data_IF_880303270196
#
_entry.id   IF_880303270196
#
_cell.length_a   1.000
_cell.length_b   1.000
_cell.length_c   1.000
_cell.angle_alpha   90.00
_cell.angle_beta   90.00
_cell.angle_gamma   90.00
#
_symmetry.space_group_name_H-M   'P 1'
#
loop_
_entity.id
_entity.type
_entity.pdbx_description
1 polymer ?
#
# COMPACT_ATOMS: atom_id res chain seq x y z
N UNK A 1 20.88 -45.40 -40.80
CA UNK A 1 19.77 -45.13 -40.37
C UNK A 1 18.85 -45.43 -40.76
N UNK A 2 17.13 -45.38 -40.76
CA UNK A 2 16.36 -45.75 -41.22
C UNK A 2 15.67 -44.81 -42.07
N UNK A 3 15.13 -44.84 -43.06
CA UNK A 3 14.41 -43.51 -43.84
C UNK A 3 12.93 -43.09 -42.47
N UNK A 4 12.65 -43.82 -41.73
CA UNK A 4 11.67 -43.76 -41.26
C UNK A 4 11.81 -43.11 -39.82
N UNK A 5 12.87 -43.30 -38.77
CA UNK A 5 13.61 -42.26 -38.33
C UNK A 5 13.70 -41.06 -38.61
N UNK A 6 14.55 -40.34 -39.22
CA UNK A 6 14.59 -39.46 -40.12
C UNK A 6 12.97 -38.79 -40.35
N UNK A 7 11.91 -39.69 -40.44
CA UNK A 7 10.70 -39.21 -41.16
C UNK A 7 10.29 -39.02 -39.61
N UNK A 8 10.38 -39.36 -38.39
CA UNK A 8 9.22 -39.32 -37.17
C UNK A 8 10.40 -38.41 -36.44
N UNK A 9 11.66 -38.24 -36.25
CA UNK A 9 12.29 -37.36 -36.16
C UNK A 9 11.80 -35.69 -36.61
N UNK A 10 11.82 -35.81 -37.88
CA UNK A 10 11.62 -34.28 -38.60
C UNK A 10 9.80 -34.01 -38.54
N UNK A 11 8.89 -35.45 -37.73
CA UNK A 11 7.35 -34.87 -37.27
C UNK A 11 7.69 -34.66 -36.03
N UNK A 12 8.20 -35.09 -35.20
CA UNK A 12 8.54 -34.81 -34.25
C UNK A 12 9.02 -33.02 -33.68
N UNK A 13 9.99 -32.47 -34.39
CA UNK A 13 10.82 -31.27 -34.50
C UNK A 13 9.50 -30.13 -34.90
N UNK A 14 8.60 -30.64 -35.47
CA UNK A 14 7.40 -30.06 -36.37
C UNK A 14 6.27 -29.54 -35.28
N UNK A 15 6.06 -30.58 -34.51
CA UNK A 15 4.98 -30.58 -33.22
C UNK A 15 5.44 -29.93 -32.21
N UNK A 16 6.57 -29.83 -32.06
CA UNK A 16 7.39 -29.04 -31.10
C UNK A 16 7.28 -27.82 -31.33
N UNK A 17 7.32 -27.20 -32.07
CA UNK A 17 7.53 -26.35 -32.88
C UNK A 17 6.45 -25.38 -32.77
N UNK A 18 5.08 -26.03 -33.27
CA UNK A 18 3.91 -25.81 -33.58
C UNK A 18 3.19 -25.93 -31.92
N UNK A 19 3.51 -26.36 -30.06
CA UNK A 19 3.29 -25.93 -29.40
C UNK A 19 4.36 -25.18 -28.47
N UNK A 20 5.63 -25.08 -29.19
CA UNK A 20 6.29 -23.82 -28.73
C UNK A 20 5.19 -22.57 -29.10
N UNK A 21 4.99 -22.37 -30.13
CA UNK A 21 4.53 -21.25 -30.90
C UNK A 21 2.55 -20.96 -29.85
N UNK A 22 1.96 -22.28 -29.81
CA UNK A 22 1.29 -22.23 -29.03
C UNK A 22 1.19 -21.39 -27.51
N UNK A 23 2.52 -21.78 -26.90
CA UNK A 23 2.84 -21.37 -25.47
C UNK A 23 3.27 -20.17 -25.77
N UNK A 24 3.39 -19.56 -26.64
CA UNK A 24 4.29 -18.29 -26.93
C UNK A 24 3.69 -17.30 -27.05
N UNK A 25 2.02 -17.79 -27.79
CA UNK A 25 0.45 -17.17 -27.85
C UNK A 25 -0.12 -16.74 -26.59
N UNK A 26 -0.08 -17.74 -25.88
CA UNK A 26 -0.60 -17.84 -24.42
C UNK A 26 -0.08 -16.96 -23.67
N UNK A 27 1.58 -16.84 -23.27
CA UNK A 27 2.22 -16.27 -22.85
C UNK A 27 2.48 -14.74 -23.16
N UNK A 28 2.13 -14.75 -24.00
CA UNK A 28 2.22 -13.07 -24.85
C UNK A 28 0.89 -12.76 -24.91
N UNK A 29 -0.19 -12.93 -24.27
CA UNK A 29 -1.72 -13.03 -24.55
C UNK A 29 -1.92 -12.05 -22.66
N UNK A 30 -1.02 -13.41 -21.44
CA UNK A 30 -1.00 -13.13 -20.48
C UNK A 30 -0.22 -11.58 -20.10
N UNK A 31 1.45 -11.84 -20.74
CA UNK A 31 2.06 -10.69 -20.69
C UNK A 31 1.34 -9.42 -21.18
N UNK A 32 0.70 -9.47 -22.33
CA UNK A 32 -0.57 -8.51 -22.87
C UNK A 32 -1.48 -7.61 -21.98
N UNK A 33 -2.36 -8.78 -21.07
CA UNK A 33 -3.22 -8.47 -20.88
C UNK A 33 -2.39 -8.00 -19.11
N UNK A 34 -1.70 -8.05 -18.56
CA UNK A 34 -1.21 -7.69 -17.37
C UNK A 34 -0.35 -5.81 -17.79
N UNK A 35 0.13 -5.55 -19.16
CA UNK A 35 0.48 -4.26 -19.40
C UNK A 35 -0.82 -3.59 -19.43
N UNK A 36 -1.77 -3.88 -19.83
CA UNK A 36 -3.17 -3.50 -19.78
C UNK A 36 -3.47 -2.79 -18.62
N UNK A 37 -3.77 -4.26 -17.42
CA UNK A 37 -4.06 -3.74 -16.39
C UNK A 37 -3.71 -3.01 -15.30
N UNK A 38 -2.07 -2.97 -15.34
CA UNK A 38 -1.03 -1.62 -14.93
C UNK A 38 -1.35 -0.87 -15.59
N UNK A 39 -1.34 -0.69 -16.91
CA UNK A 39 -1.58 0.67 -16.95
C UNK A 39 -3.36 1.69 -16.56
N UNK A 40 -3.98 0.62 -16.66
CA UNK A 40 -5.47 0.94 -16.32
C UNK A 40 -5.56 1.31 -14.25
N UNK A 41 -4.71 0.82 -13.91
CA UNK A 41 -4.52 0.66 -12.61
C UNK A 41 -3.98 2.53 -12.37
N UNK A 42 -2.22 2.69 -13.00
CA UNK A 42 -1.87 3.65 -12.92
C UNK A 42 -2.71 5.02 -13.85
N UNK A 43 -3.64 4.96 -14.90
CA UNK A 43 -4.51 5.81 -15.26
C UNK A 43 -5.87 6.21 -13.98
N UNK A 44 -6.11 5.23 -13.51
CA UNK A 44 -7.12 5.66 -12.07
C UNK A 44 -6.51 5.97 -10.90
N UNK A 45 -5.20 6.05 -11.04
CA UNK A 45 -4.73 6.90 -9.60
C UNK A 45 -4.24 7.84 -10.17
N UNK A 46 -3.64 8.07 -11.31
CA UNK A 46 -2.89 9.96 -11.83
C UNK A 46 -4.75 10.59 -11.76
N UNK A 47 -5.89 9.46 -12.18
CA UNK A 47 -6.93 10.66 -12.71
C UNK A 47 -7.70 11.05 -11.04
N UNK A 48 -7.73 10.05 -9.90
CA UNK A 48 -7.83 10.29 -8.51
C UNK A 48 -6.83 11.47 -8.09
N UNK A 49 -5.14 11.54 -8.44
CA UNK A 49 -4.50 12.33 -7.71
C UNK A 49 -4.84 13.79 -8.66
N UNK A 50 -5.57 13.47 -10.06
CA UNK A 50 -5.68 14.95 -10.75
C UNK A 50 -7.31 15.73 -10.15
N UNK A 51 -8.22 14.77 -9.30
CA UNK A 51 -9.06 15.63 -9.41
C UNK A 51 -8.93 16.14 -7.90
N UNK A 52 -8.58 15.22 -6.97
CA UNK A 52 -7.48 16.18 -5.86
C UNK A 52 -6.83 17.37 -6.41
N UNK A 53 -5.50 17.46 -6.97
CA UNK A 53 -4.47 18.07 -7.20
C UNK A 53 -5.45 19.42 -7.64
N UNK A 54 -6.90 19.20 -8.97
CA UNK A 54 -7.71 19.97 -9.00
C UNK A 54 -8.63 20.74 -8.09
N UNK A 55 -9.07 19.90 -7.06
CA UNK A 55 -9.86 20.36 -6.11
C UNK A 55 -9.01 21.51 -5.30
N UNK A 56 -7.47 21.04 -4.64
CA UNK A 56 -6.74 21.91 -3.84
C UNK A 56 -6.12 22.87 -4.85
N UNK A 57 -6.04 22.79 -6.24
CA UNK A 57 -5.49 24.12 -6.97
C UNK A 57 -6.84 25.17 -6.93
N UNK A 58 -7.89 24.47 -7.05
CA UNK A 58 -8.98 25.49 -6.92
C UNK A 58 -9.48 26.32 -5.43
N UNK A 59 -8.85 25.14 -4.06
CA UNK A 59 -8.97 25.90 -2.85
C UNK A 59 -7.76 27.03 -2.82
N UNK A 60 -6.54 26.80 -3.69
CA UNK A 60 -5.21 27.50 -3.83
C UNK A 60 -4.85 28.77 -4.85
N UNK A 61 -6.10 28.75 -5.60
CA UNK A 61 -6.19 29.58 -6.42
C UNK A 61 -7.05 31.12 -5.90
N UNK A 62 -8.04 30.17 -5.47
CA UNK A 62 -9.17 31.65 -3.90
C UNK A 62 -7.97 32.26 -2.98
N UNK A 63 -7.26 31.49 -2.94
CA UNK A 63 -6.09 32.06 -2.34
C UNK A 63 -4.60 32.85 -2.25
N UNK A 64 -4.42 32.68 -3.74
CA UNK A 64 -3.13 33.08 -4.32
C UNK A 64 -3.06 34.10 -5.77
N UNK A 65 -4.40 34.37 -6.06
CA UNK A 65 -4.41 35.96 -6.72
C UNK A 65 -3.28 37.02 -6.24
N UNK A 66 -2.68 36.82 -5.04
CA UNK A 66 -2.17 37.94 -4.25
C UNK A 66 -0.75 37.71 -3.65
N UNK A 67 -0.13 36.78 -4.71
CA UNK A 67 1.61 37.22 -4.10
C UNK A 67 2.08 36.92 -5.14
N UNK A 68 2.32 37.81 -6.35
CA UNK A 68 3.56 37.93 -7.08
C UNK A 68 4.44 38.88 -6.15
N UNK A 69 5.35 38.50 -5.25
CA UNK A 69 6.51 39.18 -5.23
C UNK A 69 6.54 39.55 -3.65
N UNK A 70 7.86 39.75 -3.18
CA UNK A 70 8.75 40.15 -1.74
C UNK A 70 8.46 39.93 -0.82
N UNK A 71 9.86 39.43 -0.49
CA UNK A 71 10.84 39.93 0.51
C UNK A 71 10.63 39.47 1.95
N UNK A 72 10.68 38.58 3.01
CA UNK A 72 11.58 38.69 4.18
C UNK A 72 10.47 39.31 5.29
N UNK A 73 11.35 38.49 6.64
CA UNK A 73 11.48 39.02 7.55
C UNK A 73 10.40 38.85 9.02
N UNK A 74 10.57 37.98 9.86
CA UNK A 74 10.57 38.44 10.92
C UNK A 74 9.68 38.06 11.94
N UNK A 75 9.34 37.06 13.03
CA UNK A 75 9.02 37.12 15.23
C UNK A 75 7.47 37.01 14.99
N UNK A 76 7.63 36.01 15.63
CA UNK A 76 6.31 35.38 17.19
C UNK A 76 6.40 36.50 17.70
N UNK A 77 5.35 36.36 19.01
CA UNK A 77 4.08 35.28 19.35
C UNK A 77 3.15 36.15 19.97
N UNK A 78 2.17 35.21 20.59
CA UNK A 78 0.67 35.26 21.37
C UNK A 78 -0.12 35.88 20.97
N UNK A 79 -1.47 35.38 21.34
CA UNK A 79 -1.99 35.25 22.40
C UNK A 79 -3.55 34.62 22.50
N UNK A 80 -3.64 33.69 23.12
CA UNK A 80 -5.00 32.85 23.47
C UNK A 80 -5.69 33.68 24.66
N UNK A 81 -7.28 33.86 24.64
CA UNK A 81 -8.06 33.15 25.78
C UNK A 81 -9.48 32.39 25.36
N UNK A 82 -9.71 31.54 25.89
CA UNK A 82 -11.00 30.74 26.59
C UNK A 82 -12.21 30.95 25.92
N UNK A 83 -13.44 29.94 26.30
CA UNK A 83 -13.75 28.41 26.54
C UNK A 83 -14.81 28.23 26.16
N UNK A 84 -14.95 27.01 26.06
CA UNK A 84 -15.73 25.90 26.62
C UNK A 84 -17.26 25.22 25.81
N UNK A 85 -18.12 24.03 26.08
CA UNK A 85 -17.70 22.61 26.23
C UNK A 85 -18.07 21.44 25.89
N UNK A 86 -17.31 20.33 26.33
CA UNK A 86 -17.87 19.64 25.39
C UNK A 86 -18.41 18.37 24.99
N UNK A 87 -18.41 17.22 23.59
CA UNK A 87 -18.92 16.04 23.97
C UNK A 87 -17.60 15.21 24.71
N UNK A 88 -17.23 13.86 25.29
CA UNK A 88 -16.27 13.51 25.53
C UNK A 88 -16.05 12.41 24.73
N UNK A 89 -15.54 12.79 23.02
CA UNK A 89 -14.91 11.81 22.82
C UNK A 89 -13.76 11.15 23.75
N UNK A 90 -13.34 10.40 24.27
CA UNK A 90 -12.75 9.73 25.36
C UNK A 90 -11.43 9.77 24.09
N UNK A 91 -10.18 11.21 24.86
CA UNK A 91 -8.88 11.75 24.30
C UNK A 91 -8.32 10.20 24.66
N UNK A 92 -8.32 8.70 23.95
CA UNK A 92 -7.03 7.38 23.68
C UNK A 92 -6.19 8.71 23.79
N UNK A 93 -5.21 8.80 24.88
CA UNK A 93 -3.69 9.91 24.85
C UNK A 93 -3.01 9.38 23.61
N UNK A 94 -2.83 10.13 22.83
CA UNK A 94 -1.92 10.18 21.46
C UNK A 94 -0.84 9.40 22.50
N UNK A 95 -0.65 8.20 21.47
CA UNK A 95 -0.05 7.39 22.28
C UNK A 95 1.29 6.98 21.79
N UNK A 96 2.75 7.54 22.16
CA UNK A 96 4.07 7.22 22.04
C UNK A 96 4.22 7.38 20.09
N UNK A 97 3.72 8.26 19.70
CA UNK A 97 3.90 8.52 18.04
C UNK A 97 2.96 7.58 17.31
N UNK A 98 1.64 6.98 18.21
CA UNK A 98 1.18 5.96 17.07
C UNK A 98 -0.02 6.81 17.13
N UNK A 99 -0.68 7.25 16.17
CA UNK A 99 -2.08 7.86 15.67
C UNK A 99 -3.74 6.85 16.36
N UNK A 100 -4.33 7.72 17.07
CA UNK A 100 -5.63 6.82 17.12
C UNK A 100 -6.53 6.34 15.75
N UNK A 101 -6.03 6.32 14.44
CA UNK A 101 -6.91 6.01 13.75
C UNK A 101 -6.10 4.81 13.49
N UNK A 102 -4.65 4.57 13.36
CA UNK A 102 -4.00 3.54 13.40
C UNK A 102 -4.21 2.52 14.40
N UNK A 103 -4.38 2.80 15.25
CA UNK A 103 -4.84 1.90 16.73
C UNK A 103 -6.56 1.63 16.08
N UNK A 104 -7.36 2.24 15.62
CA UNK A 104 -8.24 1.42 15.54
C UNK A 104 -8.36 0.85 14.62
N UNK A 105 -7.86 0.86 13.24
CA UNK A 105 -7.90 0.17 12.26
C UNK A 105 -7.00 -1.19 12.27
N UNK A 106 -5.94 -1.48 13.74
CA UNK A 106 -5.32 -2.77 14.09
C UNK A 106 -6.20 -3.30 15.02
N UNK A 107 -6.62 -2.33 15.74
CA UNK A 107 -7.96 -3.53 16.93
C UNK A 107 -9.28 -3.68 15.85
N UNK A 108 -9.73 -3.41 14.70
CA UNK A 108 -10.41 -3.66 14.15
C UNK A 108 -10.20 -5.20 12.88
N UNK A 109 -8.95 -5.14 12.90
CA UNK A 109 -8.21 -6.16 12.00
C UNK A 109 -7.96 -7.36 12.96
N UNK A 110 -7.83 -6.97 14.39
CA UNK A 110 -7.75 -7.92 15.74
C UNK A 110 -9.09 -8.72 16.05
N UNK A 111 -9.90 -7.23 15.32
CA UNK A 111 -11.46 -8.19 16.18
C UNK A 111 -11.71 -9.15 15.29
N UNK A 112 -11.78 -9.18 13.80
CA UNK A 112 -12.24 -9.71 11.98
C UNK A 112 -11.43 -10.63 13.07
N UNK A 113 -9.63 -11.14 12.79
CA UNK A 113 -9.10 -12.31 13.05
C UNK A 113 -9.75 -13.27 13.69
N UNK A 114 -10.03 -12.82 15.05
CA UNK A 114 -10.22 -13.83 16.79
C UNK A 114 -11.69 -13.50 16.28
N UNK A 115 -12.56 -13.36 15.55
CA UNK A 115 -13.82 -13.60 15.85
C UNK A 115 -14.89 -13.40 16.61
N UNK A 116 -14.23 -12.35 17.66
CA UNK A 116 -14.82 -12.36 19.08
C UNK A 116 -15.74 -10.94 18.91
N UNK A 117 -16.84 -10.95 18.82
CA UNK A 117 -17.72 -9.82 18.89
C UNK A 117 -17.73 -9.48 20.33
N UNK A 118 -16.95 -10.00 21.04
CA UNK A 118 -17.20 -9.30 22.72
C UNK A 118 -15.67 -8.38 22.65
N UNK A 119 -16.25 -7.21 23.87
CA UNK A 119 -15.21 -6.11 23.51
C UNK A 119 -14.04 -6.22 24.29
N UNK A 120 -13.31 -6.68 22.74
CA UNK A 120 -11.92 -6.63 22.85
C UNK A 120 -11.22 -5.03 23.53
N UNK A 121 -10.62 -4.80 24.61
CA UNK A 121 -10.44 -3.56 25.18
C UNK A 121 -8.95 -3.69 24.81
N UNK A 122 -8.68 -2.43 24.66
CA UNK A 122 -6.76 -2.37 24.62
C UNK A 122 -5.98 -2.19 25.79
N UNK A 123 -5.27 -2.97 26.52
CA UNK A 123 -4.99 -2.91 27.96
C UNK A 123 -3.48 -1.88 28.00
N UNK A 124 -2.91 -2.01 27.08
CA UNK A 124 -1.70 -1.16 27.00
C UNK A 124 -1.20 -1.14 26.01
N UNK A 125 -0.40 0.20 25.08
CA UNK A 125 0.58 0.19 23.85
C UNK A 125 1.59 0.41 24.77
N UNK A 126 2.73 -0.32 24.05
CA UNK A 126 4.34 -0.47 24.37
C UNK A 126 5.04 -0.71 23.02
N UNK A 127 5.92 0.62 23.13
CA UNK A 127 6.88 0.12 22.36
C UNK A 127 7.67 -1.21 22.38
N UNK A 128 7.75 -1.91 21.46
CA UNK A 128 8.74 -3.00 21.70
C UNK A 128 9.86 -2.63 22.40
N UNK A 129 10.63 -3.26 23.42
CA UNK A 129 11.96 -3.10 23.72
C UNK A 129 12.71 -4.00 22.99
N UNK A 130 12.71 -4.81 22.27
CA UNK A 130 13.03 -5.69 21.82
C UNK A 130 14.02 -5.37 20.77
N UNK A 131 15.14 -4.68 21.50
CA UNK A 131 16.87 -4.51 20.47
C UNK A 131 16.55 -3.72 19.00
N UNK A 132 15.74 -2.68 18.74
CA UNK A 132 15.25 -2.40 17.35
C UNK A 132 15.51 -3.41 16.28
N UNK A 133 14.96 -4.54 16.24
CA UNK A 133 14.21 -5.32 15.81
C UNK A 133 12.81 -5.63 15.68
N UNK A 134 12.30 -5.50 14.37
CA UNK A 134 10.45 -5.66 14.21
C UNK A 134 10.28 -6.78 14.64
N UNK A 135 9.02 -7.04 14.85
CA UNK A 135 8.64 -8.44 14.99
C UNK A 135 8.19 -9.26 13.28
N UNK A 136 8.56 -8.54 12.83
CA UNK A 136 8.56 -8.72 11.19
C UNK A 136 10.00 -9.53 10.52
N UNK A 137 11.34 -8.81 11.53
CA UNK A 137 12.46 -9.02 10.90
C UNK A 137 12.93 -10.24 12.12
N UNK A 138 12.26 -10.42 13.06
CA UNK A 138 11.86 -12.10 14.06
C UNK A 138 11.62 -13.21 13.41
N UNK A 139 9.74 -12.94 12.57
CA UNK A 139 9.52 -13.77 12.33
C UNK A 139 9.91 -14.61 10.97
N UNK A 140 10.65 -13.53 10.30
CA UNK A 140 11.40 -14.03 8.62
C UNK A 140 12.95 -14.91 9.32
N UNK A 141 13.14 -14.58 10.21
CA UNK A 141 15.04 -15.21 11.01
C UNK A 141 14.39 -16.40 11.09
N UNK A 142 13.31 -16.66 11.96
CA UNK A 142 12.75 -17.95 12.70
C UNK A 142 12.42 -18.83 11.37
N UNK A 143 11.10 -18.16 10.48
CA UNK A 143 10.92 -18.89 9.16
C UNK A 143 12.66 -19.71 8.58
N UNK A 144 13.37 -18.43 8.38
CA UNK A 144 14.49 -19.01 7.67
C UNK A 144 15.66 -19.99 8.28
N UNK A 145 15.73 -20.11 9.54
CA UNK A 145 16.65 -20.60 10.42
C UNK A 145 15.70 -21.97 10.99
N UNK A 146 14.43 -22.47 10.93
CA UNK A 146 13.97 -23.28 11.13
C UNK A 146 14.94 -24.72 10.57
N UNK A 147 15.75 -25.93 11.37
CA UNK A 147 16.26 -27.14 10.69
C UNK A 147 14.62 -28.17 10.22
N UNK A 148 14.98 -28.27 8.95
CA UNK A 148 14.33 -29.42 8.17
C UNK A 148 13.99 -30.54 8.87
#
# INVERSE_FOLDING_TARGET
MNLSDVALAAQTAQKESLTLAEKGITSAKVVLTGFVVVFAMLILLIFIIKIYSAIVQKAQSAGSNSKKGKKNKDEKPAEKPAAAPAPVVTASAATDGISDEVVAVISAAVATMYGSSEKARIKSIKKSSDGGRSAWAKAGVLDNTRPF
#
